data_IF_666890070181
#
_entry.id   IF_666890070181
#
_cell.length_a   1.000
_cell.length_b   1.000
_cell.length_c   1.000
_cell.angle_alpha   90.00
_cell.angle_beta   90.00
_cell.angle_gamma   90.00
#
_symmetry.space_group_name_H-M   'P 1'
#
loop_
_entity.id
_entity.type
_entity.pdbx_description
1 polymer ?
#
# COMPACT_ATOMS: atom_id res chain seq x y z
N UNK A 1 -10.98 13.17 -24.27
CA UNK A 1 -10.27 12.25 -23.64
C UNK A 1 -8.88 12.04 -24.37
N UNK A 2 -8.08 12.27 -23.94
CA UNK A 2 -6.53 12.66 -24.17
C UNK A 2 -6.48 11.35 -24.37
N UNK A 3 -5.94 10.79 -25.42
CA UNK A 3 -5.64 9.20 -25.84
C UNK A 3 -4.39 8.88 -25.05
N UNK A 4 -4.26 8.16 -24.14
CA UNK A 4 -3.63 7.75 -23.09
C UNK A 4 -2.55 6.66 -23.93
N UNK A 5 -3.03 6.44 -25.16
CA UNK A 5 -1.96 5.18 -25.92
C UNK A 5 -0.58 5.34 -26.09
N UNK A 6 0.19 6.59 -25.63
CA UNK A 6 1.62 7.35 -25.68
C UNK A 6 1.86 6.82 -24.16
N UNK A 7 1.55 6.61 -23.38
CA UNK A 7 2.48 6.89 -21.52
C UNK A 7 2.92 4.96 -21.82
N UNK A 8 3.78 5.00 -21.60
CA UNK A 8 3.94 3.42 -21.79
C UNK A 8 4.57 3.26 -20.44
N UNK A 9 5.26 3.88 -19.41
CA UNK A 9 5.53 3.30 -17.98
C UNK A 9 4.26 2.45 -17.45
N UNK A 10 2.54 3.17 -17.05
CA UNK A 10 2.12 1.84 -16.41
C UNK A 10 0.90 2.06 -17.02
N UNK A 11 -0.01 0.89 -16.73
CA UNK A 11 -1.35 0.97 -17.49
C UNK A 11 -2.55 1.50 -16.53
N UNK A 12 -3.14 2.44 -16.47
CA UNK A 12 -4.37 3.03 -15.60
C UNK A 12 -6.18 2.16 -15.87
N UNK A 13 -6.51 1.86 -14.62
CA UNK A 13 -8.01 1.36 -14.82
C UNK A 13 -8.84 1.93 -14.10
N UNK A 14 -10.14 2.69 -14.61
CA UNK A 14 -11.36 2.96 -13.81
C UNK A 14 -12.33 2.13 -13.07
N UNK A 15 -12.44 1.74 -12.69
CA UNK A 15 -13.66 0.75 -11.98
C UNK A 15 -14.27 0.97 -10.77
N UNK A 16 -15.39 0.42 -9.97
CA UNK A 16 -16.40 0.43 -9.42
C UNK A 16 -15.36 0.28 -8.21
N UNK A 17 -15.27 0.43 -7.03
CA UNK A 17 -14.51 0.21 -5.96
C UNK A 17 -14.39 -1.55 -5.78
N UNK A 18 -14.99 -2.67 -5.68
CA UNK A 18 -14.83 -3.63 -5.49
C UNK A 18 -14.20 -4.30 -6.48
N UNK A 19 -13.88 -3.91 -7.89
CA UNK A 19 -13.65 -4.57 -9.06
C UNK A 19 -12.18 -3.81 -9.21
N UNK A 20 -11.62 -2.82 -8.11
CA UNK A 20 -10.50 -3.05 -8.11
C UNK A 20 -9.40 -3.97 -7.16
N UNK A 21 -10.26 -4.43 -6.17
CA UNK A 21 -9.69 -5.84 -5.25
C UNK A 21 -9.40 -6.97 -6.61
N UNK A 22 -10.96 -7.16 -6.68
CA UNK A 22 -10.75 -8.29 -7.98
C UNK A 22 -9.51 -8.16 -8.85
N UNK A 23 -9.46 -6.75 -9.78
CA UNK A 23 -8.44 -6.58 -10.67
C UNK A 23 -6.77 -6.77 -9.99
N UNK A 24 -7.05 -6.47 -8.58
CA UNK A 24 -5.10 -6.32 -8.12
C UNK A 24 -5.21 -7.82 -8.33
N UNK A 25 -6.26 -8.55 -7.26
CA UNK A 25 -6.09 -10.26 -7.07
C UNK A 25 -5.84 -10.63 -8.27
N UNK A 26 -6.59 -10.52 -9.63
CA UNK A 26 -6.13 -10.98 -11.31
C UNK A 26 -4.95 -10.35 -11.39
N UNK A 27 -4.58 -9.34 -10.98
CA UNK A 27 -3.13 -9.18 -11.83
C UNK A 27 -2.29 -9.67 -10.65
N UNK A 28 -2.11 -9.86 -9.55
CA UNK A 28 -1.37 -11.09 -8.64
C UNK A 28 -1.89 -12.22 -9.19
N UNK A 29 -2.43 -13.08 -9.26
CA UNK A 29 -2.90 -14.43 -9.77
C UNK A 29 -1.86 -14.06 -11.68
N UNK A 30 -1.93 -13.35 -12.26
CA UNK A 30 -1.03 -13.37 -13.50
C UNK A 30 -0.06 -13.14 -13.59
N UNK A 31 0.67 -12.43 -12.34
CA UNK A 31 1.74 -11.84 -11.94
C UNK A 31 2.73 -13.05 -11.99
N UNK A 32 2.00 -13.98 -11.28
CA UNK A 32 2.47 -14.75 -10.03
C UNK A 32 1.19 -16.29 -10.84
N UNK A 33 1.82 -16.73 -11.96
CA UNK A 33 0.69 -17.84 -12.48
C UNK A 33 1.17 -19.08 -11.68
N UNK A 34 2.47 -19.55 -10.84
CA UNK A 34 2.92 -20.75 -10.51
C UNK A 34 2.70 -20.33 -8.90
N UNK A 35 2.72 -19.64 -8.57
CA UNK A 35 3.08 -19.55 -6.91
C UNK A 35 1.57 -19.41 -6.09
N UNK A 36 2.02 -19.90 -5.12
CA UNK A 36 0.99 -19.82 -3.64
C UNK A 36 1.13 -18.66 -3.02
N UNK A 37 0.18 -17.45 -2.80
CA UNK A 37 0.60 -16.35 -2.75
C UNK A 37 -0.38 -15.98 -1.17
N UNK A 38 -0.07 -15.38 -0.23
CA UNK A 38 -0.83 -14.60 0.54
C UNK A 38 -0.69 -13.33 0.90
N UNK A 39 -1.92 -12.90 1.02
CA UNK A 39 -2.20 -11.23 0.31
C UNK A 39 -2.79 -11.37 2.33
N UNK A 40 -1.98 -10.06 2.69
CA UNK A 40 -2.39 -9.80 4.04
C UNK A 40 -3.01 -8.65 3.66
N UNK A 41 -4.42 -8.16 4.20
CA UNK A 41 -4.62 -6.75 4.12
C UNK A 41 -5.71 -6.41 5.07
N UNK A 42 -5.85 -4.94 5.32
CA UNK A 42 -6.49 -4.85 6.55
C UNK A 42 -8.46 -5.00 5.92
N UNK A 43 -9.18 -4.90 7.04
CA UNK A 43 -10.77 -5.41 6.63
C UNK A 43 -11.21 -4.30 5.94
N UNK A 44 -10.97 -3.64 4.95
CA UNK A 44 -11.95 -2.50 4.23
C UNK A 44 -13.09 -3.27 3.42
N UNK A 45 -14.18 -3.12 3.37
CA UNK A 45 -15.39 -3.20 2.96
C UNK A 45 -15.34 -3.49 1.23
N UNK A 46 -14.56 -3.31 0.88
CA UNK A 46 -13.98 -3.85 -0.61
C UNK A 46 -13.37 -4.71 -0.91
N UNK A 47 -12.94 -5.67 0.17
CA UNK A 47 -11.42 -6.69 -0.04
C UNK A 47 -12.26 -7.69 1.01
N UNK A 48 -13.55 -7.81 1.08
CA UNK A 48 -14.22 -8.83 1.24
C UNK A 48 -15.80 -9.08 0.77
N UNK A 49 -16.56 -10.29 1.00
CA UNK A 49 -17.82 -10.42 0.50
C UNK A 49 -17.88 -11.15 -0.90
N UNK A 50 -19.21 -11.46 -1.46
CA UNK A 50 -19.86 -13.02 -2.28
C UNK A 50 -18.83 -12.62 -3.35
N UNK A 51 -18.61 -11.67 -3.93
CA UNK A 51 -17.91 -11.56 -4.83
C UNK A 51 -16.50 -11.58 -5.41
N UNK A 52 -15.69 -11.30 -3.96
CA UNK A 52 -14.17 -11.87 -3.68
C UNK A 52 -14.39 -13.42 -3.58
N UNK A 53 -15.13 -13.94 -2.43
CA UNK A 53 -15.33 -15.34 -2.21
C UNK A 53 -15.78 -16.21 -3.66
N UNK A 54 -16.37 -15.50 -4.86
CA UNK A 54 -16.64 -16.09 -5.34
C UNK A 54 -15.89 -16.50 -6.75
N UNK A 55 -14.59 -15.27 -6.69
CA UNK A 55 -13.39 -14.84 -7.67
C UNK A 55 -12.39 -15.72 -6.64
N UNK A 56 -12.22 -15.97 -5.34
CA UNK A 56 -11.47 -16.89 -5.30
C UNK A 56 -11.61 -18.62 -4.99
N UNK A 57 -12.68 -18.79 -4.83
CA UNK A 57 -13.26 -20.65 -4.85
C UNK A 57 -13.06 -20.85 -6.66
N UNK A 58 -13.44 -19.74 -7.79
CA UNK A 58 -13.44 -20.29 -9.01
C UNK A 58 -11.86 -20.36 -9.57
N UNK A 59 -10.82 -19.34 -8.72
CA UNK A 59 -9.60 -18.96 -9.27
C UNK A 59 -8.58 -20.59 -8.71
N UNK A 60 -9.21 -21.02 -7.44
CA UNK A 60 -8.94 -21.87 -6.99
C UNK A 60 -8.85 -23.62 -7.59
N UNK A 61 -10.08 -23.56 -8.25
CA UNK A 61 -10.50 -24.77 -8.73
C UNK A 61 -9.81 -25.08 -10.06
N UNK A 62 -8.88 -23.67 -10.56
CA UNK A 62 -7.86 -24.06 -11.54
C UNK A 62 -7.09 -24.63 -11.21
N UNK A 63 -6.13 -25.14 -12.20
CA UNK A 63 -4.59 -25.68 -11.95
C UNK A 63 -3.70 -24.42 -12.17
N UNK A 64 -3.00 -23.83 -11.29
CA UNK A 64 -2.12 -22.76 -10.66
C UNK A 64 -1.88 -22.51 -9.91
N UNK A 65 -1.43 -21.63 -9.52
CA UNK A 65 -0.83 -20.31 -8.18
C UNK A 65 -2.46 -20.41 -8.21
N UNK A 66 -2.16 -19.90 -6.57
CA UNK A 66 -3.38 -19.53 -6.15
C UNK A 66 -3.19 -18.39 -4.73
N UNK A 67 -4.09 -17.75 -5.12
CA UNK A 67 -4.21 -16.33 -3.99
C UNK A 67 -4.90 -16.51 -2.96
N UNK A 68 -4.23 -16.45 -1.55
CA UNK A 68 -4.85 -16.58 -0.11
C UNK A 68 -5.05 -15.47 0.29
N UNK A 69 -6.18 -14.61 1.10
CA UNK A 69 -6.22 -13.35 2.17
C UNK A 69 -6.65 -13.99 3.77
N UNK A 70 -5.87 -13.03 4.33
CA UNK A 70 -5.86 -12.94 5.45
C UNK A 70 -5.81 -11.60 5.78
N UNK A 71 -7.25 -11.33 6.87
CA UNK A 71 -7.97 -9.81 6.90
C UNK A 71 -6.24 -9.68 8.75
N UNK A 72 -6.12 -8.12 8.44
CA UNK A 72 -5.56 -7.17 9.65
C UNK A 72 -6.69 -7.25 10.47
N UNK A 73 -6.84 -7.37 11.71
CA UNK A 73 -7.75 -7.59 12.95
C UNK A 73 -8.03 -5.09 12.55
N UNK A 74 -9.51 -5.49 12.85
CA UNK A 74 -9.56 -3.98 12.41
C UNK A 74 -9.12 -3.18 13.76
N UNK A 75 -8.82 -1.71 13.63
CA UNK A 75 -7.89 -0.99 14.03
C UNK A 75 -6.05 -1.39 14.15
N UNK A 76 -5.80 -2.66 13.74
CA UNK A 76 -4.62 -3.08 13.75
C UNK A 76 -3.93 -2.67 12.56
N UNK A 77 -4.25 -2.06 11.95
CA UNK A 77 -3.49 -1.64 10.37
C UNK A 77 -1.96 -1.11 10.84
N UNK A 78 -2.23 0.47 12.02
CA UNK A 78 -0.84 0.84 12.50
C UNK A 78 0.21 0.02 13.11
N UNK A 79 -0.08 -1.06 13.34
CA UNK A 79 0.76 -2.44 14.02
C UNK A 79 1.20 -3.41 12.99
N UNK A 80 0.30 -3.73 12.24
CA UNK A 80 0.57 -5.11 11.48
C UNK A 80 0.58 -4.94 10.30
N UNK A 81 0.18 -3.51 9.22
CA UNK A 81 0.13 -3.65 8.06
C UNK A 81 1.34 -3.22 7.52
N UNK A 82 2.16 -3.60 7.28
CA UNK A 82 3.73 -3.46 6.63
C UNK A 82 4.02 -1.95 5.94
N UNK A 83 2.46 -1.90 4.67
CA UNK A 83 3.17 -0.86 4.15
C UNK A 83 2.72 0.26 5.10
N UNK A 84 1.49 0.66 5.90
CA UNK A 84 1.49 1.86 6.84
C UNK A 84 2.98 2.03 7.59
N UNK A 85 3.46 0.68 7.89
CA UNK A 85 4.78 0.72 8.52
C UNK A 85 6.26 1.53 7.91
N UNK A 86 5.86 0.52 6.85
CA UNK A 86 7.26 0.89 5.66
C UNK A 86 7.42 2.04 4.91
N UNK A 87 6.26 1.96 4.10
CA UNK A 87 6.17 2.27 2.65
C UNK A 87 5.22 3.94 2.13
N UNK A 88 4.09 3.82 3.35
CA UNK A 88 3.36 5.19 2.95
C UNK A 88 3.67 6.13 3.78
N UNK A 89 4.88 6.54 4.99
CA UNK A 89 5.25 7.63 5.21
C UNK A 89 6.54 8.30 4.11
N UNK A 90 7.04 6.86 3.35
CA UNK A 90 8.34 7.95 2.64
C UNK A 90 7.89 8.30 0.99
N UNK A 91 6.66 7.56 1.53
CA UNK A 91 5.87 7.36 -0.07
C UNK A 91 5.18 9.23 -0.62
N UNK A 92 4.56 9.04 0.64
CA UNK A 92 3.83 10.42 1.12
C UNK A 92 4.70 11.68 0.58
N UNK A 93 6.01 11.39 1.69
CA UNK A 93 6.73 12.50 1.58
C UNK A 93 7.50 12.27 0.49
N UNK A 94 8.07 11.84 -0.50
CA UNK A 94 8.77 11.89 -1.91
C UNK A 94 7.63 12.56 -3.03
N UNK A 95 6.18 11.95 -2.83
CA UNK A 95 5.27 12.55 -3.65
C UNK A 95 5.16 14.29 -3.30
N UNK A 96 5.17 14.03 -1.68
CA UNK A 96 4.84 15.54 -1.78
C UNK A 96 6.36 17.03 -2.04
N UNK A 97 7.26 16.21 -1.96
CA UNK A 97 8.15 17.13 -2.22
C UNK A 97 8.28 17.15 -4.00
N UNK A 98 7.88 16.09 -4.62
CA UNK A 98 8.00 16.25 -5.85
C UNK A 98 6.84 17.21 -6.69
N UNK A 99 5.66 17.21 -5.55
CA UNK A 99 4.64 18.18 -6.33
C UNK A 99 5.28 19.68 -6.07
N UNK A 100 5.67 19.74 -4.34
CA UNK A 100 6.40 21.00 -4.19
C UNK A 100 7.12 21.62 -5.16
N UNK A 101 8.22 20.90 -5.75
CA UNK A 101 9.18 21.12 -7.18
C UNK A 101 8.28 21.39 -7.91
N UNK A 102 7.95 20.80 -8.43
CA UNK A 102 6.44 21.13 -9.58
C UNK A 102 5.65 22.44 -9.77
N UNK A 103 5.51 22.68 -8.36
CA UNK A 103 4.77 23.94 -8.09
C UNK A 103 5.79 25.33 -7.90
N UNK A 104 7.19 25.37 -7.87
CA UNK A 104 7.88 25.80 -7.51
C UNK A 104 8.24 26.18 -9.10
N UNK A 105 8.85 25.34 -9.19
CA UNK A 105 8.90 25.69 -10.88
C UNK A 105 7.56 26.34 -12.21
N UNK A 106 6.50 25.94 -12.04
CA UNK A 106 6.10 26.49 -12.10
C UNK A 106 4.90 28.10 -11.66
N UNK A 107 5.80 28.59 -10.99
CA UNK A 107 5.49 29.79 -10.56
C UNK A 107 6.56 30.68 -10.20
N UNK A 108 8.01 30.14 -10.89
CA UNK A 108 9.00 30.98 -10.61
C UNK A 108 9.10 31.89 -11.57
N UNK A 109 8.32 31.93 -12.66
CA UNK A 109 8.32 32.86 -13.98
C UNK A 109 6.92 33.86 -13.82
N UNK A 110 5.80 33.73 -13.04
CA UNK A 110 4.73 34.51 -12.75
C UNK A 110 4.58 35.61 -11.78
N UNK A 111 4.68 37.05 -11.90
CA UNK A 111 4.13 37.78 -11.14
C UNK A 111 3.27 37.91 -10.51
N UNK A 112 2.75 38.78 -8.83
CA UNK A 112 1.94 38.40 -8.13
C UNK A 112 0.85 38.63 -8.47
N UNK A 113 0.72 39.12 -9.16
CA UNK A 113 -0.37 39.78 -10.23
C UNK A 113 -0.84 38.33 -10.65
N UNK A 114 -0.11 37.80 -11.82
CA UNK A 114 -0.40 36.57 -12.01
C UNK A 114 -1.07 35.19 -11.43
N UNK A 115 -0.29 35.10 -10.49
CA UNK A 115 -0.15 34.57 -8.84
C UNK A 115 -2.00 34.16 -8.45
N UNK A 116 -2.23 35.40 -8.12
CA UNK A 116 -3.53 35.68 -7.37
C UNK A 116 -4.50 34.92 -8.20
N UNK A 117 -4.71 35.13 -9.27
CA UNK A 117 -6.02 34.35 -10.59
C UNK A 117 -5.19 33.26 -11.13
N UNK A 118 -4.54 32.40 -10.47
CA UNK A 118 -3.55 30.91 -11.32
C UNK A 118 -4.72 29.75 -10.58
N UNK A 119 -5.20 29.15 -11.11
CA UNK A 119 -5.09 27.75 -10.53
C UNK A 119 -4.18 26.40 -11.45
N UNK A 120 -3.53 25.89 -9.71
CA UNK A 120 -2.40 25.31 -10.09
C UNK A 120 -3.01 23.66 -10.21
N UNK A 121 -3.67 23.19 -11.79
CA UNK A 121 -3.21 21.77 -11.88
C UNK A 121 -2.34 20.98 -12.43
N UNK A 122 -2.08 19.65 -11.64
CA UNK A 122 -0.94 18.95 -12.04
C UNK A 122 -1.87 18.47 -12.88
N UNK A 123 -0.99 17.98 -14.58
CA UNK A 123 -1.05 17.30 -15.45
C UNK A 123 -1.33 16.10 -14.63
N UNK A 124 -2.12 14.79 -15.02
CA UNK A 124 -2.09 13.64 -14.71
C UNK A 124 -0.75 13.01 -15.08
N UNK A 125 -0.57 12.94 -15.73
CA UNK A 125 0.65 12.64 -16.55
C UNK A 125 2.27 12.87 -15.77
N UNK A 126 2.21 14.56 -14.97
CA UNK A 126 2.86 14.52 -14.13
C UNK A 126 2.94 13.92 -12.74
N UNK A 127 1.95 13.70 -12.26
CA UNK A 127 1.35 13.57 -11.55
C UNK A 127 1.87 11.74 -11.13
N UNK A 128 1.37 11.07 -11.98
CA UNK A 128 1.64 9.54 -12.64
C UNK A 128 3.72 9.52 -12.05
N UNK A 129 4.38 9.95 -12.97
CA UNK A 129 5.76 10.05 -13.17
C UNK A 129 6.35 10.61 -11.35
N UNK A 130 5.54 11.08 -11.01
CA UNK A 130 6.35 11.66 -9.34
C UNK A 130 5.93 10.57 -8.65
N UNK A 131 4.87 9.75 -8.65
CA UNK A 131 4.79 8.49 -8.29
C UNK A 131 5.35 7.15 -8.72
N UNK A 132 5.45 7.24 -10.19
CA UNK A 132 6.46 5.84 -9.88
C UNK A 132 8.19 6.51 -9.47
N UNK A 133 8.70 7.46 -10.02
CA UNK A 133 9.86 8.05 -9.23
C UNK A 133 10.12 7.96 -7.89
N UNK A 134 8.73 8.12 -7.01
CA UNK A 134 8.91 7.67 -5.40
C UNK A 134 9.06 6.24 -5.34
N UNK A 135 8.44 5.47 -6.13
CA UNK A 135 8.08 4.25 -5.80
C UNK A 135 9.98 3.78 -6.19
N UNK A 136 10.66 4.33 -7.32
CA UNK A 136 11.55 4.21 -8.20
C UNK A 136 13.09 4.27 -6.45
N UNK A 137 12.41 5.58 -5.95
CA UNK A 137 13.93 6.09 -5.13
C UNK A 137 13.51 5.45 -3.88
N UNK A 138 12.27 5.13 -3.46
CA UNK A 138 12.11 3.93 -2.38
C UNK A 138 12.71 2.61 -2.65
N UNK A 139 12.58 1.90 -3.97
CA UNK A 139 13.28 0.68 -4.23
C UNK A 139 14.78 0.82 -4.00
N UNK A 140 15.40 1.83 -4.67
CA UNK A 140 16.83 2.13 -4.52
C UNK A 140 17.33 1.97 -3.05
N UNK A 141 16.37 3.01 -2.12
CA UNK A 141 17.44 2.94 -0.74
C UNK A 141 17.02 1.93 0.30
N UNK A 142 16.03 1.45 -0.34
CA UNK A 142 15.51 -0.57 0.27
C UNK A 142 16.41 -1.84 0.07
N UNK A 143 17.27 -1.49 -1.06
CA UNK A 143 18.14 -2.39 -1.40
C UNK A 143 19.20 -2.37 -0.75
N UNK A 144 19.89 -1.23 0.01
CA UNK A 144 20.52 -1.09 1.20
C UNK A 144 20.41 -1.51 2.47
N UNK A 145 19.02 -0.53 2.98
CA UNK A 145 18.74 -0.53 4.33
C UNK A 145 17.35 -1.87 4.67
N UNK A 146 17.38 -2.29 3.50
CA UNK A 146 16.36 -3.54 4.18
C UNK A 146 14.87 -3.40 4.75
N UNK A 147 14.69 -2.23 5.20
CA UNK A 147 13.64 -1.85 6.21
C UNK A 147 12.06 -2.32 5.51
N UNK A 148 11.82 -2.81 4.73
CA UNK A 148 10.99 -3.49 3.96
C UNK A 148 10.40 -4.89 4.91
N UNK A 149 11.97 -5.62 4.70
CA UNK A 149 12.06 -6.59 5.42
C UNK A 149 12.27 -6.91 7.20
N UNK A 150 12.85 -6.00 7.64
CA UNK A 150 12.99 -5.37 8.59
C UNK A 150 11.26 -5.00 9.11
N UNK A 151 10.36 -4.15 8.48
CA UNK A 151 8.76 -3.91 8.74
C UNK A 151 7.91 -5.51 8.71
N UNK A 152 8.62 -6.64 7.62
CA UNK A 152 7.82 -7.81 7.90
C UNK A 152 8.02 -8.82 9.27
N UNK A 153 9.29 -8.62 9.48
CA UNK A 153 9.40 -9.23 11.13
C UNK A 153 8.73 -8.28 12.24
N UNK A 154 9.16 -7.42 12.52
CA UNK A 154 8.32 -5.96 13.22
C UNK A 154 6.69 -6.43 13.48
N UNK A 155 6.07 -6.71 12.04
CA UNK A 155 4.63 -7.33 12.02
C UNK A 155 4.13 -8.64 12.13
N UNK A 156 5.63 -9.51 12.66
CA UNK A 156 5.00 -11.11 12.74
C UNK A 156 4.74 -11.28 11.55
N UNK A 157 5.19 -10.84 10.26
CA UNK A 157 4.97 -11.45 8.86
C UNK A 157 5.89 -11.93 8.21
N UNK A 158 7.21 -12.34 8.45
CA UNK A 158 8.23 -12.79 8.07
C UNK A 158 8.01 -14.46 8.20
N UNK A 159 7.76 -15.51 6.91
CA UNK A 159 7.60 -16.58 6.96
C UNK A 159 9.08 -17.64 7.54
N UNK A 160 10.41 -16.72 7.05
CA UNK A 160 11.25 -17.03 7.05
C UNK A 160 11.68 -17.05 8.04
N UNK A 161 11.67 -16.42 9.33
CA UNK A 161 12.18 -16.30 10.47
C UNK A 161 11.69 -17.21 11.65
N UNK A 162 12.38 -17.90 12.41
CA UNK A 162 11.92 -18.49 13.72
C UNK A 162 11.85 -17.81 14.59
N UNK A 163 10.83 -17.71 15.11
CA UNK A 163 10.59 -16.90 16.19
C UNK A 163 9.92 -15.72 16.61
N UNK A 164 9.44 -14.99 17.31
CA UNK A 164 8.44 -13.97 17.04
C UNK A 164 9.60 -11.98 17.94
N UNK A 165 10.77 -12.16 17.81
CA UNK A 165 11.41 -11.65 18.69
C UNK A 165 11.10 -10.00 18.59
N UNK A 166 10.87 -10.11 17.16
CA UNK A 166 11.26 -8.52 16.70
C UNK A 166 10.09 -8.04 16.98
N UNK A 167 8.79 -9.05 16.58
CA UNK A 167 7.48 -8.67 16.82
C UNK A 167 6.81 -8.43 18.34
N UNK A 168 7.24 -9.09 19.42
CA UNK A 168 7.05 -8.91 20.55
C UNK A 168 7.89 -7.92 21.20
N UNK A 169 9.34 -7.10 20.63
CA UNK A 169 9.83 -6.43 21.15
C UNK A 169 8.68 -4.89 20.36
N UNK A 170 8.35 -4.92 19.49
CA UNK A 170 7.51 -3.95 18.88
C UNK A 170 6.21 -3.96 19.36
N UNK A 171 5.08 -5.18 19.71
CA UNK A 171 4.58 -4.73 20.58
C UNK A 171 4.70 -3.98 22.62
N UNK A 172 5.99 -4.72 23.02
CA UNK A 172 6.39 -3.87 24.08
C UNK A 172 6.70 -2.79 24.09
N UNK A 173 7.30 -2.01 23.00
CA UNK A 173 7.66 -0.81 22.65
C UNK A 173 6.35 0.15 22.33
N UNK A 174 5.10 -0.74 22.13
CA UNK A 174 3.59 -0.01 21.69
C UNK A 174 3.39 0.43 23.15
N UNK A 175 3.60 -0.43 24.52
CA UNK A 175 2.66 -0.11 25.77
C UNK A 175 3.40 1.23 26.46
N UNK A 176 4.19 2.11 25.97
CA UNK A 176 4.92 3.20 26.41
C UNK A 176 3.49 4.74 25.96
N UNK A 177 2.88 4.13 24.95
CA UNK A 177 1.61 4.59 24.81
C UNK A 177 0.54 3.99 24.89
N UNK A 178 -0.72 5.03 25.44
CA UNK A 178 -2.27 4.58 26.04
C UNK A 178 -2.99 4.06 25.17
N UNK A 179 -2.87 5.39 23.87
CA UNK A 179 -3.77 4.60 22.68
C UNK A 179 -3.53 3.05 22.20
N UNK A 180 -2.13 2.92 22.15
CA UNK A 180 -1.95 1.32 21.09
C UNK A 180 -2.09 0.63 22.95
N UNK A 181 -1.89 0.57 23.43
CA UNK A 181 -2.62 -0.47 24.77
C UNK A 181 -3.86 -0.05 24.49
N UNK A 182 -4.72 0.86 24.47
CA UNK A 182 -6.46 0.39 24.37
C UNK A 182 -6.94 -0.15 22.95
N UNK A 183 -5.64 -0.20 21.81
CA UNK A 183 -5.51 -0.98 20.70
C UNK A 183 -6.06 -2.36 21.20
N UNK A 184 -4.86 -2.56 21.54
CA UNK A 184 -4.45 -4.43 21.91
C UNK A 184 -5.69 -4.70 23.14
N UNK A 185 -5.98 -4.01 24.30
CA UNK A 185 -6.50 -4.62 25.18
C UNK A 185 -7.92 -5.23 24.85
N UNK A 186 -8.47 -3.78 23.74
CA UNK A 186 -10.05 -4.03 22.80
C UNK A 186 -9.64 -4.73 21.63
N UNK A 187 -9.21 -5.38 21.28
CA UNK A 187 -8.76 -6.66 20.28
C UNK A 187 -8.52 -8.13 21.15
N UNK A 188 -7.81 -8.12 22.59
CA UNK A 188 -7.85 -8.91 23.21
C UNK A 188 -9.59 -9.49 23.82
N UNK A 189 -9.98 -8.29 24.30
CA UNK A 189 -11.16 -8.42 24.86
C UNK A 189 -11.97 -8.80 23.65
N UNK A 190 -11.80 -8.40 22.50
CA UNK A 190 -12.96 -9.21 21.47
C UNK A 190 -12.63 -10.36 20.81
N UNK A 191 -11.27 -11.34 21.21
CA UNK A 191 -11.03 -12.27 21.04
C UNK A 191 -10.41 -12.44 19.74
N UNK A 192 -9.59 -11.55 19.36
CA UNK A 192 -9.21 -11.77 17.90
C UNK A 192 -7.70 -11.97 17.83
N UNK A 193 -7.34 -12.42 18.77
CA UNK A 193 -6.14 -13.25 19.05
C UNK A 193 -6.42 -14.20 20.19
#
# INVERSE_FOLDING_TARGET
>A
MKQWSHYNKSTILFNITHYMFILYLTWISNTFPDSKTLLIVDRSTTHFGPLITEWLENNHSSTGGKVWIEYISEGMTSILQVCDIAINKPLKAHVHKAYFDFRLQAIQNLTAKQLTDSVFTVPRENLFEMIENAFELINQQNYRRQWIADAFEKCGQNPWVEGDSKFEAHLASLNENCVYQHMKEGNQTLKLF
#
